data_IF_854898239973
#
_entry.id   IF_854898239973
#
_cell.length_a   1.000
_cell.length_b   1.000
_cell.length_c   1.000
_cell.angle_alpha   90.00
_cell.angle_beta   90.00
_cell.angle_gamma   90.00
#
_symmetry.space_group_name_H-M   'P 1'
#
loop_
_entity.id
_entity.type
_entity.pdbx_description
1 polymer ?
#
# COMPACT_ATOMS: atom_id res chain seq x y z
N UNK A 1 19.93 23.78 42.08
CA UNK A 1 19.64 24.10 40.97
C UNK A 1 19.34 22.68 40.37
N UNK A 2 17.99 22.95 39.85
CA UNK A 2 17.66 21.49 39.01
C UNK A 2 18.32 21.45 37.77
N UNK A 3 18.71 20.14 37.13
CA UNK A 3 18.78 20.30 36.57
C UNK A 3 18.28 19.71 35.30
N UNK A 4 17.82 20.76 34.17
CA UNK A 4 16.21 20.82 33.45
C UNK A 4 17.45 19.71 32.40
N UNK A 5 16.83 18.46 32.39
CA UNK A 5 17.61 17.57 31.40
C UNK A 5 16.48 17.27 29.82
N UNK A 6 16.75 18.15 28.68
CA UNK A 6 16.39 17.95 27.88
C UNK A 6 15.62 16.50 27.11
N UNK A 7 15.81 15.57 27.93
CA UNK A 7 16.19 14.04 27.44
C UNK A 7 15.86 13.28 28.12
N UNK A 8 15.23 12.74 29.48
CA UNK A 8 15.26 11.25 29.86
C UNK A 8 14.88 9.78 29.36
N UNK A 9 16.02 9.57 29.14
CA UNK A 9 16.00 8.06 28.75
C UNK A 9 15.67 7.03 29.61
N UNK A 10 13.88 6.83 29.71
CA UNK A 10 13.73 5.77 30.76
C UNK A 10 13.47 4.39 29.63
N UNK A 11 13.80 3.22 30.58
CA UNK A 11 13.52 1.63 30.00
C UNK A 11 12.08 1.89 30.06
N UNK A 12 10.80 2.60 30.19
CA UNK A 12 9.58 2.36 30.38
C UNK A 12 8.60 2.69 29.35
N UNK A 13 8.94 2.28 27.73
CA UNK A 13 7.84 2.73 27.03
C UNK A 13 6.90 1.44 27.33
N UNK A 14 5.85 2.12 26.98
CA UNK A 14 4.34 1.74 27.33
C UNK A 14 4.16 0.70 25.72
N UNK A 15 4.39 -0.29 25.46
CA UNK A 15 3.59 -1.25 24.23
C UNK A 15 2.70 -0.44 23.39
N UNK A 16 2.17 0.09 23.93
CA UNK A 16 1.03 0.98 23.37
C UNK A 16 0.94 2.51 23.12
N UNK A 17 2.26 2.89 23.41
CA UNK A 17 2.66 4.54 23.04
C UNK A 17 2.94 4.35 21.67
N UNK A 18 1.98 4.92 21.05
CA UNK A 18 2.01 5.55 19.29
C UNK A 18 2.84 6.74 20.13
N UNK A 19 4.06 6.87 20.41
CA UNK A 19 5.36 7.88 20.66
C UNK A 19 5.53 8.69 19.12
N UNK A 20 3.63 9.36 18.62
CA UNK A 20 3.57 10.13 17.31
C UNK A 20 4.31 11.28 17.87
N UNK A 21 4.54 11.43 18.83
CA UNK A 21 5.08 13.25 19.36
C UNK A 21 6.85 12.81 19.36
N UNK A 22 7.21 12.04 19.41
CA UNK A 22 8.83 11.56 19.10
C UNK A 22 8.93 11.37 17.81
N UNK A 23 7.87 10.31 16.98
CA UNK A 23 8.05 10.58 15.85
C UNK A 23 7.75 12.12 14.66
N UNK A 24 7.20 12.57 15.16
CA UNK A 24 7.26 13.96 14.87
C UNK A 24 8.23 15.06 15.15
N UNK A 25 9.00 14.75 16.27
CA UNK A 25 10.16 15.28 16.60
C UNK A 25 11.51 15.02 15.76
N UNK A 26 11.02 13.67 15.37
CA UNK A 26 12.27 13.17 14.16
C UNK A 26 11.32 13.64 13.04
N UNK A 27 11.03 14.25 12.58
CA UNK A 27 10.21 14.57 11.54
C UNK A 27 11.31 14.86 9.99
N UNK A 28 12.81 15.78 10.77
CA UNK A 28 13.80 15.83 10.06
C UNK A 28 14.22 14.49 9.32
N UNK A 29 14.77 13.77 10.01
CA UNK A 29 15.53 12.27 9.53
C UNK A 29 14.16 11.73 9.29
N UNK A 30 12.77 11.81 9.55
CA UNK A 30 11.98 10.85 8.05
C UNK A 30 11.92 11.66 6.80
N UNK A 31 12.19 12.91 6.83
CA UNK A 31 12.30 13.70 5.84
C UNK A 31 14.00 13.46 4.78
N UNK A 32 14.44 13.11 5.34
CA UNK A 32 16.05 12.95 4.96
C UNK A 32 15.64 11.55 4.31
N UNK A 33 15.45 10.47 5.16
CA UNK A 33 14.45 8.88 4.85
C UNK A 33 14.17 8.96 3.16
N UNK A 34 13.20 9.63 3.10
CA UNK A 34 11.80 10.19 2.27
C UNK A 34 13.00 10.48 0.59
N UNK A 35 14.06 11.32 1.24
CA UNK A 35 14.83 12.35 0.40
C UNK A 35 15.60 10.89 -0.51
N UNK A 36 16.34 9.95 0.79
CA UNK A 36 17.38 9.48 0.11
C UNK A 36 16.87 8.12 -0.69
N UNK A 37 15.64 7.82 -0.05
CA UNK A 37 14.79 6.91 -0.59
C UNK A 37 14.69 7.00 -2.51
N UNK A 38 14.11 9.12 -2.67
CA UNK A 38 13.68 9.27 -4.09
C UNK A 38 15.09 9.00 -4.76
N UNK A 39 16.16 9.42 -4.02
CA UNK A 39 17.70 9.73 -4.76
C UNK A 39 18.00 8.45 -5.18
N UNK A 40 17.67 7.16 -4.23
CA UNK A 40 18.49 6.18 -4.86
C UNK A 40 17.47 5.89 -5.76
N UNK A 41 16.28 5.75 -6.31
CA UNK A 41 15.38 5.52 -7.31
C UNK A 41 15.84 6.46 -8.51
N UNK A 42 16.87 7.26 -8.82
CA UNK A 42 17.23 8.14 -9.47
C UNK A 42 18.41 7.52 -10.12
N UNK A 43 19.48 7.67 -9.09
CA UNK A 43 20.90 7.23 -8.85
C UNK A 43 21.10 5.97 -9.70
N UNK A 44 22.04 5.23 -10.29
CA UNK A 44 22.69 4.28 -10.93
C UNK A 44 21.51 3.48 -12.31
N UNK A 45 20.42 4.64 -12.21
CA UNK A 45 19.31 3.45 -13.38
C UNK A 45 19.67 4.60 -14.45
N UNK A 46 19.28 3.90 -15.66
CA UNK A 46 19.32 4.56 -17.08
C UNK A 46 18.38 5.17 -17.07
N UNK A 47 16.98 4.57 -16.86
CA UNK A 47 15.39 5.37 -17.40
C UNK A 47 14.99 6.21 -16.23
N UNK A 48 15.92 6.05 -14.98
CA UNK A 48 15.36 6.70 -13.62
C UNK A 48 13.98 6.37 -13.33
N UNK A 49 13.11 7.00 -13.32
CA UNK A 49 11.67 7.71 -12.71
C UNK A 49 10.34 7.19 -13.86
N UNK A 50 10.98 7.20 -15.19
CA UNK A 50 10.64 6.45 -16.03
C UNK A 50 10.03 4.79 -15.65
N UNK A 51 10.55 3.97 -15.34
CA UNK A 51 10.50 2.82 -14.64
C UNK A 51 8.77 3.04 -14.45
N UNK A 52 8.82 3.62 -12.98
CA UNK A 52 7.33 3.89 -13.04
C UNK A 52 6.33 4.34 -13.66
N UNK A 53 6.49 4.66 -14.57
CA UNK A 53 5.48 4.21 -15.70
C UNK A 53 5.69 3.24 -16.78
N UNK A 54 6.84 2.88 -17.08
CA UNK A 54 6.83 1.70 -18.19
C UNK A 54 6.24 0.35 -17.61
N UNK A 55 6.77 0.38 -16.71
CA UNK A 55 6.12 -1.02 -15.83
C UNK A 55 4.52 -1.11 -15.86
N UNK A 56 3.65 -0.22 -15.11
CA UNK A 56 2.61 -0.31 -15.33
C UNK A 56 1.93 -0.38 -16.65
N UNK A 57 2.29 0.61 -17.68
CA UNK A 57 2.14 -0.05 -19.11
C UNK A 57 2.02 -1.26 -19.25
N UNK A 58 3.36 -1.41 -19.44
CA UNK A 58 3.57 -3.17 -19.74
C UNK A 58 2.33 -4.08 -19.61
N UNK A 59 2.29 -3.63 -17.60
CA UNK A 59 1.24 -4.98 -17.12
C UNK A 59 0.00 -4.85 -17.48
N UNK A 60 -0.47 -3.09 -17.82
CA UNK A 60 -1.83 -3.13 -18.64
C UNK A 60 -2.14 -3.63 -19.89
N UNK A 61 -0.99 -3.29 -20.91
CA UNK A 61 -1.28 -4.03 -22.00
C UNK A 61 -1.20 -5.67 -21.85
N UNK A 62 -0.15 -6.14 -21.36
CA UNK A 62 -0.26 -7.39 -21.17
C UNK A 62 -1.43 -7.96 -20.26
N UNK A 63 -2.13 -7.20 -19.38
CA UNK A 63 -4.01 -7.45 -19.01
C UNK A 63 -4.40 -7.37 -20.03
N UNK A 64 -4.85 -6.37 -20.83
CA UNK A 64 -5.82 -6.27 -22.10
C UNK A 64 -5.90 -7.29 -22.54
N UNK A 65 -4.11 -7.73 -22.89
CA UNK A 65 -4.42 -8.68 -24.24
C UNK A 65 -4.61 -10.49 -23.23
N UNK A 66 -4.33 -10.71 -22.54
CA UNK A 66 -4.26 -12.01 -21.33
C UNK A 66 -5.89 -12.01 -20.87
N UNK A 67 -6.34 -10.90 -20.46
CA UNK A 67 -7.55 -11.14 -19.48
C UNK A 67 -8.49 -10.46 -20.67
N UNK A 68 -8.54 -9.07 -21.04
CA UNK A 68 -9.22 -9.15 -22.06
C UNK A 68 -9.24 -9.71 -23.28
N UNK A 69 -8.26 -9.80 -23.93
CA UNK A 69 -8.49 -10.70 -25.47
C UNK A 69 -8.30 -12.23 -25.16
N UNK A 70 -7.78 -12.63 -24.73
CA UNK A 70 -7.63 -14.10 -24.39
C UNK A 70 -8.81 -15.08 -23.77
N UNK A 71 -8.83 -14.54 -22.69
CA UNK A 71 -9.68 -14.81 -21.57
C UNK A 71 -11.40 -14.45 -21.59
N UNK A 72 -11.54 -12.80 -22.36
CA UNK A 72 -12.66 -12.14 -22.75
C UNK A 72 -13.12 -11.90 -21.14
N UNK A 73 -12.93 -11.51 -20.11
CA UNK A 73 -13.40 -11.35 -19.21
C UNK A 73 -13.67 -10.32 -19.17
N UNK A 74 -14.82 -9.55 -18.97
CA UNK A 74 -15.62 -8.21 -18.83
C UNK A 74 -15.04 -7.47 -17.74
N UNK A 75 -15.16 -5.97 -18.77
CA UNK A 75 -14.75 -4.87 -18.04
C UNK A 75 -15.80 -3.50 -17.29
N UNK A 76 -17.21 -4.54 -17.43
CA UNK A 76 -18.59 -3.51 -16.94
C UNK A 76 -18.78 -2.57 -17.79
N UNK A 77 -17.94 -2.32 -19.45
CA UNK A 77 -18.47 -1.69 -20.11
C UNK A 77 -17.64 -0.06 -19.71
N UNK A 78 -16.41 -0.54 -18.96
CA UNK A 78 -15.25 0.44 -19.04
C UNK A 78 -14.26 -0.02 -19.84
N UNK A 79 -13.49 1.15 -20.77
CA UNK A 79 -12.15 0.39 -21.28
C UNK A 79 -11.39 -0.09 -20.75
N UNK A 80 -11.30 -1.26 -21.16
CA UNK A 80 -9.88 -2.29 -20.10
C UNK A 80 -8.29 -1.36 -19.90
N UNK A 81 -8.02 -0.55 -20.31
CA UNK A 81 -6.93 0.15 -20.34
C UNK A 81 -7.21 1.07 -18.72
N UNK A 82 -8.08 1.53 -18.45
CA UNK A 82 -8.70 2.83 -17.53
C UNK A 82 -9.00 1.84 -16.07
N UNK A 83 -9.83 0.46 -16.68
CA UNK A 83 -9.74 -0.55 -15.87
C UNK A 83 -9.16 -1.15 -14.92
N UNK A 84 -8.14 -1.89 -15.99
CA UNK A 84 -6.76 -2.47 -15.41
C UNK A 84 -5.95 -1.45 -14.53
N UNK A 85 -5.44 0.05 -15.17
CA UNK A 85 -4.90 0.89 -14.74
C UNK A 85 -5.09 1.44 -13.19
N UNK A 86 -6.46 1.46 -13.31
CA UNK A 86 -7.17 2.22 -12.37
C UNK A 86 -6.69 1.01 -10.84
N UNK A 87 -6.91 -0.27 -11.35
CA UNK A 87 -6.60 -1.18 -9.80
C UNK A 87 -4.76 -1.58 -9.63
N UNK A 88 -4.35 -1.17 -11.07
CA UNK A 88 -3.11 -1.55 -10.70
C UNK A 88 -2.19 -0.45 -9.87
N UNK A 89 -2.57 1.15 -9.92
CA UNK A 89 -1.93 2.19 -9.09
C UNK A 89 -2.57 1.81 -8.00
N UNK A 90 -3.71 1.28 -7.60
CA UNK A 90 -3.60 1.09 -5.90
C UNK A 90 -3.03 -0.18 -5.37
N UNK A 91 -3.37 -1.81 -5.98
CA UNK A 91 -2.42 -2.69 -5.80
C UNK A 91 -0.98 -2.26 -5.55
N UNK A 92 -0.02 -1.74 -6.53
CA UNK A 92 0.89 -1.33 -7.01
C UNK A 92 1.50 -0.80 -5.16
N UNK A 93 0.79 0.38 -4.54
CA UNK A 93 1.26 1.56 -3.75
C UNK A 93 0.91 0.40 -2.68
N UNK A 94 -0.12 -0.22 -2.53
CA UNK A 94 -0.29 -1.41 -1.31
C UNK A 94 0.88 -2.38 -1.37
N UNK A 95 1.46 -3.29 -2.15
CA UNK A 95 2.46 -3.83 -2.33
C UNK A 95 3.58 -3.73 -2.08
N UNK A 96 3.89 -2.22 -2.38
CA UNK A 96 5.42 -2.03 -2.41
C UNK A 96 5.36 -1.36 -1.06
N UNK A 97 4.22 -0.66 -0.25
CA UNK A 97 3.94 -0.28 1.17
C UNK A 97 4.31 -1.92 1.94
N UNK A 98 3.55 -2.99 1.39
CA UNK A 98 3.92 -3.90 2.42
C UNK A 98 5.40 -4.86 2.33
N UNK A 99 5.44 -5.61 1.33
CA UNK A 99 6.96 -5.67 0.65
C UNK A 99 8.03 -4.75 1.22
N UNK A 100 8.52 -3.45 1.35
CA UNK A 100 9.40 -2.77 1.78
C UNK A 100 8.98 -2.42 3.70
N UNK A 101 7.94 -2.34 3.67
CA UNK A 101 7.78 -2.67 5.27
C UNK A 101 8.07 -3.56 5.68
N UNK A 102 8.24 -4.35 5.43
CA UNK A 102 8.03 -6.13 5.52
C UNK A 102 9.58 -6.55 6.00
N UNK A 103 10.51 -5.68 5.29
CA UNK A 103 12.10 -5.77 5.06
C UNK A 103 12.82 -4.85 6.39
N UNK A 104 11.36 -4.38 7.08
CA UNK A 104 12.63 -2.95 8.10
C UNK A 104 13.79 -3.31 8.38
N UNK A 105 13.40 -4.36 9.30
CA UNK A 105 14.30 -4.66 10.37
C UNK A 105 15.75 -4.64 9.85
N UNK A 106 15.26 -5.95 9.15
CA UNK A 106 16.83 -6.58 7.80
C UNK A 106 17.24 -5.39 6.89
N UNK A 107 16.57 -4.79 6.51
CA UNK A 107 17.49 -3.64 5.72
C UNK A 107 17.94 -2.44 6.25
N UNK A 108 17.88 -2.42 7.92
CA UNK A 108 18.34 -1.31 8.72
C UNK A 108 19.13 -1.67 9.76
N UNK A 109 18.98 -3.25 9.91
CA UNK A 109 20.26 -4.03 11.12
C UNK A 109 21.53 -3.06 11.68
N UNK A 110 22.28 -2.67 10.68
CA UNK A 110 23.20 -1.75 10.72
C UNK A 110 23.16 -0.18 11.20
N UNK A 111 22.43 0.22 11.27
CA UNK A 111 21.93 1.31 11.54
C UNK A 111 20.84 1.64 13.09
N UNK A 112 19.95 0.39 13.03
CA UNK A 112 19.76 0.07 14.39
C UNK A 112 20.34 -0.48 15.42
N UNK A 113 21.21 -1.21 15.08
CA UNK A 113 22.31 -1.07 16.78
C UNK A 113 23.30 0.47 17.09
N UNK A 114 23.81 1.61 16.09
CA UNK A 114 24.56 1.97 16.17
C UNK A 114 23.57 3.63 16.44
N UNK A 115 22.45 4.00 16.44
CA UNK A 115 22.06 4.96 16.71
C UNK A 115 20.58 5.13 17.31
N UNK A 116 20.29 5.72 18.06
CA UNK A 116 18.95 5.28 18.55
C UNK A 116 18.26 6.50 18.29
N UNK A 117 16.81 6.14 17.86
CA UNK A 117 15.81 7.36 16.76
C UNK A 117 14.62 6.29 17.06
N UNK A 118 13.07 6.52 17.41
CA UNK A 118 12.41 5.75 16.76
C UNK A 118 12.02 4.57 15.61
N UNK A 119 12.20 3.71 16.12
CA UNK A 119 12.32 2.92 14.54
C UNK A 119 11.50 2.86 13.47
N UNK A 120 9.93 3.53 14.08
CA UNK A 120 8.62 3.98 13.35
C UNK A 120 8.85 4.66 12.11
N UNK A 121 10.08 5.35 12.45
CA UNK A 121 10.19 6.49 11.20
C UNK A 121 10.71 6.05 10.14
N UNK A 122 11.29 4.89 10.09
CA UNK A 122 11.68 3.84 8.91
C UNK A 122 10.64 3.33 8.19
N UNK A 123 9.30 2.61 8.46
CA UNK A 123 8.49 2.32 7.90
C UNK A 123 7.12 3.24 7.39
N UNK A 124 7.15 4.35 8.33
CA UNK A 124 6.30 5.43 8.25
C UNK A 124 7.49 5.89 6.57
N UNK A 125 8.84 6.28 6.29
CA UNK A 125 9.23 7.10 5.16
C UNK A 125 9.27 6.56 4.22
N UNK A 126 9.25 4.68 4.30
CA UNK A 126 8.91 3.83 3.35
C UNK A 126 7.10 4.39 2.58
N UNK A 127 6.30 4.67 3.06
CA UNK A 127 4.67 4.97 2.95
C UNK A 127 4.57 5.96 2.49
N UNK A 128 5.44 7.23 2.61
CA UNK A 128 5.49 8.57 2.38
C UNK A 128 5.95 8.41 0.57
N UNK A 129 7.12 7.93 0.57
CA UNK A 129 8.11 7.81 -0.77
C UNK A 129 7.11 6.79 -1.70
N UNK A 130 6.51 5.44 -1.33
CA UNK A 130 5.67 5.22 -2.27
C UNK A 130 4.65 5.74 -2.43
N UNK A 131 3.91 6.66 -1.72
CA UNK A 131 3.12 7.55 -1.91
C UNK A 131 3.51 8.43 -3.71
N UNK A 132 5.04 8.63 -3.60
CA UNK A 132 5.46 9.74 -4.65
C UNK A 132 5.42 9.39 -5.88
N UNK A 133 6.00 7.55 -6.04
CA UNK A 133 5.40 6.30 -6.79
C UNK A 133 4.28 6.51 -7.00
N UNK A 134 3.49 6.20 -6.43
CA UNK A 134 1.78 6.28 -6.59
C UNK A 134 1.50 7.54 -7.64
N UNK A 135 1.67 8.63 -7.26
CA UNK A 135 1.66 9.97 -7.71
C UNK A 135 2.03 10.04 -9.09
N UNK A 136 3.22 9.52 -9.15
CA UNK A 136 3.43 9.47 -10.71
C UNK A 136 2.37 8.67 -11.53
N UNK A 137 2.13 7.25 -10.99
CA UNK A 137 1.49 6.17 -11.56
C UNK A 137 -0.44 6.88 -11.50
N UNK A 138 -0.68 7.31 -10.71
CA UNK A 138 -2.01 8.26 -10.66
C UNK A 138 -1.93 9.34 -11.40
N UNK A 139 -0.63 10.12 -11.69
CA UNK A 139 -0.84 11.22 -13.11
C UNK A 139 -0.94 10.49 -14.17
N UNK A 140 -0.14 8.97 -14.72
CA UNK A 140 -0.71 8.02 -15.98
C UNK A 140 -1.98 7.94 -15.88
N UNK A 141 -2.68 7.32 -15.11
CA UNK A 141 -4.09 6.83 -14.75
C UNK A 141 -5.06 8.13 -15.50
N UNK A 142 -4.81 9.24 -14.82
CA UNK A 142 -5.40 10.53 -14.96
C UNK A 142 -5.37 10.85 -16.62
N UNK A 143 -3.91 10.42 -17.42
CA UNK A 143 -3.77 10.97 -18.79
C UNK A 143 -4.53 9.58 -19.60
N UNK A 144 -4.63 8.64 -19.08
CA UNK A 144 -5.30 7.46 -19.78
C UNK A 144 -6.71 7.91 -20.26
N UNK A 145 -7.19 8.10 -18.33
CA UNK A 145 -8.76 8.51 -18.15
C UNK A 145 -9.48 9.75 -18.78
N UNK A 146 -8.26 10.59 -19.09
CA UNK A 146 -8.78 11.96 -19.80
C UNK A 146 -8.87 11.80 -21.39
N UNK A 147 -8.02 10.84 -21.93
CA UNK A 147 -7.92 10.31 -23.08
C UNK A 147 -9.15 9.67 -23.55
N UNK A 148 -9.70 8.83 -23.24
CA UNK A 148 -11.07 8.28 -23.22
C UNK A 148 -12.41 9.00 -22.76
N UNK A 149 -12.17 9.76 -21.80
CA UNK A 149 -13.33 11.40 -21.52
C UNK A 149 -13.26 11.76 -22.98
N UNK A 150 -11.98 12.31 -23.49
CA UNK A 150 -12.40 13.36 -24.96
C UNK A 150 -12.53 12.61 -26.34
N UNK A 151 -12.75 11.09 -26.20
CA UNK A 151 -13.02 10.02 -27.70
C UNK A 151 -14.77 9.90 -27.05
N UNK A 152 -15.55 10.88 -26.18
CA UNK A 152 -16.73 10.51 -26.09
C UNK A 152 -17.03 9.50 -24.63
N UNK A 153 -16.59 8.39 -23.91
CA UNK A 153 -17.02 7.86 -23.23
C UNK A 153 -17.58 8.39 -22.04
N UNK A 154 -18.35 8.45 -22.14
CA UNK A 154 -19.58 9.51 -20.85
C UNK A 154 -18.93 8.09 -19.11
N UNK A 155 -18.05 8.96 -18.75
CA UNK A 155 -17.70 8.82 -17.20
C UNK A 155 -19.06 9.19 -16.03
N UNK A 156 -19.09 8.46 -15.51
CA UNK A 156 -20.08 9.40 -14.10
C UNK A 156 -19.23 9.62 -13.03
N UNK A 157 -18.58 10.93 -12.89
CA UNK A 157 -18.35 11.61 -11.74
C UNK A 157 -18.84 11.88 -10.74
N UNK A 158 -18.91 10.82 -9.57
CA UNK A 158 -19.66 10.88 -8.50
C UNK A 158 -18.84 11.49 -7.15
N UNK A 159 -19.52 11.79 -6.15
CA UNK A 159 -19.25 12.06 -4.82
C UNK A 159 -18.38 11.30 -3.81
N UNK A 160 -17.99 10.64 -4.59
CA UNK A 160 -17.27 8.87 -4.27
C UNK A 160 -15.75 9.61 -4.29
N UNK A 161 -15.60 10.44 -5.07
CA UNK A 161 -14.14 11.59 -5.63
C UNK A 161 -13.15 12.00 -4.50
N UNK A 162 -14.34 12.23 -4.10
CA UNK A 162 -14.02 12.85 -2.16
C UNK A 162 -13.27 12.22 -1.27
N UNK A 163 -13.46 10.55 -1.41
CA UNK A 163 -12.89 9.52 -0.83
C UNK A 163 -11.73 8.94 -1.09
N UNK A 164 -11.27 9.59 -2.60
CA UNK A 164 -9.73 9.06 -2.73
C UNK A 164 -9.09 9.31 -1.99
N UNK A 165 -8.25 10.28 -1.09
CA UNK A 165 -7.61 10.87 -0.37
C UNK A 165 -7.20 9.69 0.51
N UNK A 166 -8.81 9.33 1.07
CA UNK A 166 -9.34 8.29 2.42
C UNK A 166 -8.66 6.92 1.78
N UNK A 167 -8.94 6.39 0.61
CA UNK A 167 -9.00 4.82 0.05
C UNK A 167 -7.23 4.92 0.20
N UNK A 168 -6.56 5.95 -0.60
CA UNK A 168 -5.06 5.91 -0.51
C UNK A 168 -4.35 5.87 1.15
N UNK A 169 -5.04 6.59 1.67
CA UNK A 169 -4.56 6.42 3.33
C UNK A 169 -4.70 5.21 3.51
N UNK A 170 -5.71 4.35 3.40
CA UNK A 170 -6.14 2.94 3.89
C UNK A 170 -5.33 1.94 3.31
N UNK A 171 -5.21 1.91 1.95
CA UNK A 171 -3.80 1.23 1.24
C UNK A 171 -2.99 0.90 2.15
N UNK A 172 -2.11 2.70 2.38
CA UNK A 172 -1.13 2.74 2.98
C UNK A 172 -0.56 2.20 4.34
N UNK A 173 -2.03 2.30 4.91
CA UNK A 173 -2.06 1.74 6.27
C UNK A 173 -2.33 0.30 6.87
N UNK A 174 -2.69 -0.51 5.73
CA UNK A 174 -2.97 -1.66 5.39
C UNK A 174 -1.42 -2.16 4.75
N UNK A 175 -0.88 -1.28 4.08
CA UNK A 175 0.48 -2.21 3.86
C UNK A 175 1.36 -1.57 4.75
N UNK A 176 1.38 -0.84 5.96
CA UNK A 176 2.00 -0.36 6.89
C UNK A 176 2.21 -1.59 7.96
N UNK A 177 0.70 -1.61 7.81
CA UNK A 177 0.39 -2.32 9.32
C UNK A 177 0.75 -4.30 8.74
N UNK A 178 0.45 -4.33 8.05
CA UNK A 178 0.77 -5.74 7.32
C UNK A 178 2.78 -6.40 7.38
N UNK A 179 3.04 -4.89 6.69
CA UNK A 179 4.79 -4.87 6.70
C UNK A 179 5.28 -4.86 7.63
N UNK A 180 4.73 -4.07 9.09
CA UNK A 180 5.01 -4.19 10.67
C UNK A 180 4.99 -5.38 10.88
N UNK A 181 3.90 -6.16 10.66
CA UNK A 181 3.44 -7.30 11.38
C UNK A 181 4.69 -8.34 10.64
N UNK A 182 4.22 -8.32 9.31
CA UNK A 182 5.69 -9.76 9.20
C UNK A 182 7.28 -9.04 8.84
N UNK A 183 7.46 -7.92 9.17
CA UNK A 183 8.89 -7.78 9.45
C UNK A 183 9.44 -7.88 10.81
N UNK A 184 8.31 -8.08 11.12
CA UNK A 184 8.81 -8.73 12.95
C UNK A 184 9.09 -9.69 12.99
N UNK A 185 8.01 -10.75 12.29
CA UNK A 185 8.38 -11.98 12.38
C UNK A 185 9.50 -12.66 11.40
N UNK A 186 9.54 -11.49 10.05
CA UNK A 186 11.12 -12.06 9.56
C UNK A 186 12.60 -11.58 10.00
N UNK A 187 12.35 -11.34 11.09
CA UNK A 187 13.29 -10.98 12.65
C UNK A 187 14.21 -12.71 12.54
N UNK A 188 13.47 -13.22 12.73
CA UNK A 188 13.40 -14.51 13.40
C UNK A 188 13.08 -15.40 12.62
N UNK A 189 12.66 -15.58 11.17
CA UNK A 189 12.92 -16.24 10.38
C UNK A 189 12.49 -15.89 8.74
N UNK A 190 13.95 -15.76 8.66
CA UNK A 190 14.09 -14.92 6.78
C UNK A 190 13.99 -15.63 5.84
N UNK A 191 13.60 -16.86 5.95
CA UNK A 191 12.90 -17.78 5.06
C UNK A 191 11.05 -17.12 4.25
N UNK A 192 10.52 -16.54 5.81
CA UNK A 192 9.36 -16.20 5.54
C UNK A 192 9.21 -14.96 4.39
N UNK A 193 10.43 -14.42 4.03
CA UNK A 193 10.39 -13.28 3.20
C UNK A 193 9.96 -14.25 1.71
N UNK A 194 10.61 -15.22 1.75
CA UNK A 194 10.16 -15.87 0.27
C UNK A 194 8.57 -15.97 -0.19
N UNK A 195 7.96 -16.46 1.06
CA UNK A 195 6.57 -17.03 1.30
C UNK A 195 5.59 -15.95 1.25
N UNK A 196 6.27 -14.84 1.30
CA UNK A 196 5.15 -13.42 1.80
C UNK A 196 5.21 -13.34 0.46
N UNK A 197 6.82 -12.96 -0.19
CA UNK A 197 6.62 -12.76 -1.74
C UNK A 197 5.73 -13.35 -2.58
N UNK A 198 5.64 -14.45 -2.83
CA UNK A 198 4.92 -15.42 -3.14
C UNK A 198 3.12 -14.87 -2.87
N UNK A 199 2.95 -14.97 -1.21
CA UNK A 199 1.98 -14.81 -0.92
C UNK A 199 1.07 -13.43 -1.42
N UNK A 200 1.55 -12.12 -1.55
CA UNK A 200 1.42 -11.07 -1.78
C UNK A 200 1.11 -11.16 -3.63
N UNK A 201 1.81 -11.40 -4.36
CA UNK A 201 1.37 -12.27 -6.10
C UNK A 201 0.00 -12.68 -5.72
N UNK A 202 0.16 -13.82 -4.99
CA UNK A 202 -0.96 -14.52 -5.09
C UNK A 202 -2.00 -13.61 -4.58
N UNK A 203 -2.24 -12.75 -3.84
CA UNK A 203 -3.21 -12.10 -2.94
C UNK A 203 -3.87 -11.19 -4.49
N UNK A 204 -3.06 -10.46 -4.79
CA UNK A 204 -3.55 -9.85 -6.32
C UNK A 204 -4.80 -10.95 -6.86
N UNK A 205 -4.46 -11.57 -7.02
CA UNK A 205 -5.23 -12.38 -7.96
C UNK A 205 -7.10 -12.71 -7.03
N UNK A 206 -6.41 -12.59 -5.62
CA UNK A 206 -7.85 -12.61 -4.79
C UNK A 206 -8.26 -11.22 -4.96
N UNK A 207 -8.24 -10.47 -5.37
CA UNK A 207 -8.23 -8.83 -5.07
C UNK A 207 -8.91 -8.15 -6.30
N UNK A 208 -10.08 -7.49 -6.87
CA UNK A 208 -10.61 -7.37 -8.03
C UNK A 208 -9.66 -6.44 -9.13
N UNK A 209 -8.67 -6.91 -9.00
CA UNK A 209 -7.57 -6.10 -9.87
C UNK A 209 -7.41 -6.19 -11.62
N UNK A 210 -8.11 -7.29 -11.85
CA UNK A 210 -7.93 -8.49 -13.34
C UNK A 210 -9.54 -8.49 -13.31
N UNK A 211 -10.53 -8.46 -12.37
CA UNK A 211 -11.77 -8.69 -12.91
C UNK A 211 -12.56 -7.80 -12.17
N UNK A 212 -13.91 -7.33 -12.09
CA UNK A 212 -15.34 -6.48 -11.63
C UNK A 212 -15.76 -7.53 -10.67
N UNK A 213 -15.74 -7.07 -9.29
CA UNK A 213 -17.28 -7.98 -8.47
C UNK A 213 -17.84 -8.52 -9.09
N UNK A 214 -18.68 -7.80 -10.24
CA UNK A 214 -19.88 -8.10 -10.63
C UNK A 214 -20.34 -9.30 -10.74
N UNK A 215 -18.71 -9.31 -12.11
CA UNK A 215 -18.63 -10.99 -12.95
C UNK A 215 -18.53 -11.63 -11.98
N UNK A 216 -17.92 -11.99 -10.47
CA UNK A 216 -17.84 -13.14 -9.73
C UNK A 216 -18.76 -13.06 -8.80
N UNK A 217 -19.62 -12.19 -8.73
CA UNK A 217 -21.37 -12.93 -7.99
C UNK A 217 -21.76 -13.35 -9.09
N UNK A 218 -22.35 -12.97 -10.25
CA UNK A 218 -23.30 -13.55 -11.36
C UNK A 218 -22.25 -14.68 -11.64
N UNK A 219 -21.30 -15.04 -11.80
CA UNK A 219 -20.42 -16.39 -12.19
C UNK A 219 -20.28 -17.58 -10.53
N UNK A 220 -20.13 -17.00 -9.79
CA UNK A 220 -19.54 -17.45 -9.05
C UNK A 220 -20.03 -17.11 -7.18
N UNK A 221 -21.65 -17.23 -7.11
CA UNK A 221 -22.27 -16.36 -6.01
C UNK A 221 -21.80 -17.06 -4.51
N UNK A 222 -21.39 -18.67 -4.77
CA UNK A 222 -21.09 -19.23 -3.59
C UNK A 222 -19.71 -18.76 -3.36
N UNK A 223 -18.98 -18.21 -3.50
CA UNK A 223 -17.41 -17.93 -2.70
C UNK A 223 -17.52 -16.50 -3.26
N UNK A 224 -18.66 -15.52 -2.99
CA UNK A 224 -18.39 -13.90 -3.28
C UNK A 224 -17.51 -13.09 -1.82
N UNK A 225 -18.24 -14.10 -1.06
CA UNK A 225 -17.98 -14.01 0.28
C UNK A 225 -16.06 -13.83 0.94
N UNK A 226 -15.78 -14.76 0.41
CA UNK A 226 -13.97 -14.68 -0.12
C UNK A 226 -13.53 -13.22 -0.18
N UNK A 227 -13.86 -12.59 -1.73
CA UNK A 227 -13.53 -11.51 -2.12
C UNK A 227 -14.12 -10.44 -1.25
N UNK A 228 -15.57 -10.68 -1.00
CA UNK A 228 -15.88 -9.49 0.02
C UNK A 228 -15.13 -9.39 1.52
N UNK A 229 -14.80 -10.20 1.86
CA UNK A 229 -13.67 -10.32 3.19
C UNK A 229 -12.33 -9.75 2.84
N UNK A 230 -12.02 -9.87 1.75
CA UNK A 230 -10.51 -9.05 1.69
C UNK A 230 -10.90 -7.19 1.83
N UNK A 231 -10.27 -6.34 2.77
CA UNK A 231 -10.28 -5.91 2.66
C UNK A 231 -9.45 -4.67 1.64
N UNK A 232 -8.89 -5.04 0.49
CA UNK A 232 -8.81 -4.46 -0.44
C UNK A 232 -9.72 -4.54 -1.80
N UNK A 233 -10.72 -5.19 -1.27
CA UNK A 233 -11.81 -5.31 -2.52
C UNK A 233 -12.64 -4.25 -2.24
N UNK A 234 -13.18 -3.69 -1.17
CA UNK A 234 -14.27 -2.64 -1.38
C UNK A 234 -13.14 -1.09 -1.23
N UNK A 235 -12.02 -0.72 -1.25
CA UNK A 235 -10.98 -0.26 -1.81
C UNK A 235 -11.00 0.20 -2.87
N UNK A 236 -10.63 -1.20 -3.74
CA UNK A 236 -10.61 -1.28 -4.94
C UNK A 236 -11.97 -0.69 -5.77
N UNK A 237 -13.03 -1.13 -5.51
CA UNK A 237 -14.26 -1.13 -6.42
C UNK A 237 -14.77 0.20 -5.99
N UNK A 238 -14.44 1.00 -5.09
CA UNK A 238 -14.40 1.90 -4.40
C UNK A 238 -14.04 3.50 -5.42
N UNK A 239 -12.50 2.66 -5.64
CA UNK A 239 -11.78 3.73 -6.55
C UNK A 239 -12.27 3.70 -7.63
N UNK A 240 -12.17 2.29 -8.17
CA UNK A 240 -12.93 2.60 -9.74
C UNK A 240 -14.52 2.94 -9.67
N UNK A 241 -15.51 3.12 -8.73
CA UNK A 241 -16.56 3.64 -8.82
C UNK A 241 -16.62 5.54 -8.85
N UNK A 242 -15.64 5.76 -8.05
CA UNK A 242 -15.69 7.29 -8.10
C UNK A 242 -15.07 7.62 -9.38
N UNK A 243 -14.54 7.10 -9.99
CA UNK A 243 -14.10 7.94 -11.68
C UNK A 243 -14.80 7.54 -12.48
N UNK A 244 -15.59 6.37 -12.56
CA UNK A 244 -15.87 5.68 -13.89
C UNK A 244 -17.67 5.60 -13.46
N UNK A 245 -17.97 5.67 -12.49
CA UNK A 245 -19.65 5.82 -12.01
C UNK A 245 -20.07 3.73 -12.39
N UNK A 246 -19.02 3.28 -12.47
CA UNK A 246 -19.47 2.04 -12.92
C UNK A 246 -18.51 0.79 -11.87
N UNK A 247 -19.16 -0.11 -11.18
CA UNK A 247 -18.61 -0.86 -9.74
C UNK A 247 -19.70 -0.83 -8.39
N UNK A 248 -19.23 -1.30 -7.79
CA UNK A 248 -19.98 -1.54 -6.44
C UNK A 248 -19.50 -0.70 -5.75
N UNK A 249 -20.12 -0.02 -5.40
CA UNK A 249 -20.37 1.17 -3.65
C UNK A 249 -21.02 0.49 -3.19
N UNK A 250 -20.14 0.34 -2.00
CA UNK A 250 -21.57 -0.24 -0.77
C UNK A 250 -20.44 0.84 0.62
N UNK A 251 -21.26 1.20 1.67
CA UNK A 251 -20.34 1.65 2.62
C UNK A 251 -20.33 0.90 3.67
N UNK A 252 -21.26 -0.24 4.12
CA UNK A 252 -20.49 -1.38 5.03
C UNK A 252 -19.71 -1.99 4.39
N UNK A 253 -19.25 -2.28 3.63
CA UNK A 253 -18.00 -3.53 3.09
C UNK A 253 -16.54 -2.03 3.15
N UNK A 254 -16.91 -0.87 2.91
CA UNK A 254 -16.02 0.37 2.73
C UNK A 254 -15.68 0.76 4.30
N UNK A 255 -16.49 0.68 5.33
CA UNK A 255 -16.30 0.43 7.06
C UNK A 255 -15.45 -0.42 7.26
N UNK A 256 -16.41 -1.92 7.06
CA UNK A 256 -15.28 -2.69 7.36
C UNK A 256 -13.84 -2.79 7.07
N UNK A 257 -13.47 -2.50 6.06
CA UNK A 257 -12.46 -2.32 5.16
C UNK A 257 -11.61 -1.39 6.28
N UNK A 258 -12.63 0.06 6.41
CA UNK A 258 -11.59 1.19 7.07
C UNK A 258 -10.84 0.48 8.60
N UNK A 259 -12.40 -0.32 9.18
CA UNK A 259 -12.34 -1.13 10.63
C UNK A 259 -10.85 -1.88 10.80
N UNK A 260 -10.79 -2.45 9.66
CA UNK A 260 -9.88 -3.64 9.70
C UNK A 260 -8.51 -2.64 9.26
N UNK A 261 -8.51 -1.95 8.66
CA UNK A 261 -7.60 -0.99 8.51
C UNK A 261 -6.73 -0.62 9.65
N UNK A 262 -7.44 -0.42 10.41
CA UNK A 262 -7.29 0.80 11.62
C UNK A 262 -6.71 -0.76 13.23
N UNK A 263 -7.52 -1.78 12.88
CA UNK A 263 -6.82 -2.99 13.51
C UNK A 263 -5.65 -3.51 13.18
N UNK A 264 -5.63 -3.44 11.72
CA UNK A 264 -4.22 -4.32 11.52
C UNK A 264 -3.04 -3.27 11.71
N UNK A 265 -3.07 -1.60 11.55
CA UNK A 265 -2.07 -0.89 12.07
C UNK A 265 -1.82 -0.65 13.15
N UNK A 266 -2.97 -1.10 14.43
CA UNK A 266 -2.61 -0.82 15.80
C UNK A 266 -2.21 -2.38 15.96
N UNK A 267 -1.95 -3.34 15.63
CA UNK A 267 -1.60 -4.76 16.15
C UNK A 267 0.02 -4.85 15.27
N UNK A 268 0.28 -4.22 14.12
CA UNK A 268 1.12 -3.87 13.70
C UNK A 268 1.70 -3.11 14.37
N UNK A 269 1.82 -2.10 14.93
CA UNK A 269 2.41 -1.25 15.39
C UNK A 269 2.82 -1.86 17.28
N UNK A 270 1.72 -2.42 17.66
CA UNK A 270 2.16 -3.21 19.11
C UNK A 270 3.51 -4.15 18.81
N UNK A 271 2.82 -4.90 17.84
CA UNK A 271 3.88 -6.13 17.38
C UNK A 271 5.35 -5.84 17.08
N UNK A 272 5.51 -4.55 16.37
CA UNK A 272 7.07 -3.62 15.88
C UNK A 272 7.49 -3.25 17.32
N UNK A 273 6.70 -2.78 18.05
CA UNK A 273 7.40 -2.16 19.49
C UNK A 273 8.02 -2.91 20.37
N UNK A 274 6.84 -4.61 20.29
CA UNK A 274 7.58 -5.46 21.38
C UNK A 274 8.92 -6.35 20.59
N UNK A 275 9.19 -6.29 19.53
CA UNK A 275 10.10 -6.73 18.80
C UNK A 275 11.53 -6.49 18.61
N UNK A 276 11.15 -4.26 18.57
CA UNK A 276 12.04 -3.18 18.57
C UNK A 276 13.20 -3.70 20.03
N UNK A 277 12.46 -4.07 21.24
CA UNK A 277 12.69 -4.13 22.35
C UNK A 277 13.96 -5.36 22.27
N UNK A 278 13.51 -6.12 21.76
CA UNK A 278 14.04 -7.95 22.05
C UNK A 278 15.26 -7.46 20.67
N UNK A 279 15.46 -7.02 19.70
CA UNK A 279 16.08 -6.94 18.27
C UNK A 279 17.42 -7.34 18.66
N UNK A 280 18.21 -6.12 19.78
CA UNK A 280 18.97 -6.15 19.92
C UNK A 280 19.88 -7.23 20.36
N UNK A 281 18.96 -8.20 21.18
CA UNK A 281 19.64 -9.51 22.10
C UNK A 281 19.21 -10.64 20.75
N UNK A 282 18.72 -10.89 19.49
CA UNK A 282 18.82 -11.71 18.44
C UNK A 282 19.48 -11.48 17.72
N UNK A 283 20.36 -10.39 17.40
CA UNK A 283 21.32 -10.42 16.54
C UNK A 283 23.18 -10.20 17.31
#
# INVERSE_FOLDING_TARGET
MGQDWDIIITNKSKLLSLDLHEVWRYRDLLAMYVKRDIITFYKQTILGPLWFIIQPVFTTIMFMFVFGGIAGISTDGIPQAVFYLAGLVCWNYFQDCLSKCSDTFNANQAIFGKVYFPRLVVPLSIVISNLIKMGIQFALFLVVYSYYFATGINFQINAALLLVPILIVMLGGLGLGFGMIISSMTTKYRDLRFLITFGVQLWMYATPVIYPLSVMKETYPKYIWVLVANPLTAILETFKYAFTGVGEFNWLYLGYSFSFTIIILLLGIVIFNRVQRNFMDVI
#
